data_IF_578105092846
#
_entry.id   IF_578105092846
#
_cell.length_a   1.000
_cell.length_b   1.000
_cell.length_c   1.000
_cell.angle_alpha   90.00
_cell.angle_beta   90.00
_cell.angle_gamma   90.00
#
_symmetry.space_group_name_H-M   'P 1'
#
loop_
_entity.id
_entity.type
_entity.pdbx_description
1 polymer ?
#
# COMPACT_ATOMS: atom_id res chain seq x y z
N UNK A 1 -17.34 -31.64 47.35
CA UNK A 1 -16.51 -31.71 46.17
C UNK A 1 -17.33 -30.68 45.15
N UNK A 2 -17.03 -29.81 44.90
CA UNK A 2 -17.16 -28.27 44.38
C UNK A 2 -15.80 -28.43 43.52
N UNK A 3 -16.26 -28.09 42.32
CA UNK A 3 -15.27 -27.14 41.55
C UNK A 3 -13.74 -28.40 40.70
N UNK A 4 -14.53 -28.91 39.47
CA UNK A 4 -13.84 -29.69 38.74
C UNK A 4 -14.31 -29.60 37.34
N UNK A 5 -14.96 -28.52 36.98
CA UNK A 5 -15.58 -28.97 35.20
C UNK A 5 -15.68 -27.30 34.74
N UNK A 6 -15.16 -26.76 35.47
CA UNK A 6 -14.67 -24.81 34.77
C UNK A 6 -13.28 -25.10 34.37
N UNK A 7 -12.21 -25.88 34.32
CA UNK A 7 -10.90 -25.58 33.86
C UNK A 7 -10.64 -26.70 32.57
N UNK A 8 -11.59 -27.33 31.53
CA UNK A 8 -11.17 -27.28 30.15
C UNK A 8 -11.82 -26.52 29.25
N UNK A 9 -12.53 -25.60 29.08
CA UNK A 9 -12.93 -24.75 28.32
C UNK A 9 -12.39 -23.28 28.91
N UNK A 10 -11.53 -23.46 29.34
CA UNK A 10 -10.44 -21.79 28.85
C UNK A 10 -9.05 -22.06 28.05
N UNK A 11 -8.76 -23.44 28.31
CA UNK A 11 -7.41 -23.70 27.14
C UNK A 11 -8.07 -23.59 26.30
N UNK A 12 -8.45 -23.68 25.58
CA UNK A 12 -9.00 -24.27 24.08
C UNK A 12 -9.41 -22.72 23.49
N UNK A 13 -9.30 -21.63 23.95
CA UNK A 13 -9.39 -20.27 23.52
C UNK A 13 -7.84 -19.15 23.38
N UNK A 14 -6.68 -19.55 23.90
CA UNK A 14 -5.69 -19.39 23.74
C UNK A 14 -4.78 -19.75 23.30
N UNK A 15 -4.87 -21.08 22.33
CA UNK A 15 -3.81 -21.37 21.22
C UNK A 15 -4.66 -20.93 20.04
N UNK A 16 -5.95 -20.23 19.64
CA UNK A 16 -6.22 -19.95 18.07
C UNK A 16 -5.49 -18.66 18.43
N UNK A 17 -4.41 -18.02 19.04
CA UNK A 17 -3.83 -16.81 18.43
C UNK A 17 -2.69 -16.60 18.97
N UNK A 18 -1.50 -18.08 18.71
CA UNK A 18 -0.60 -18.33 18.84
C UNK A 18 0.14 -18.90 18.03
N UNK A 19 -0.62 -18.64 16.35
CA UNK A 19 -0.05 -18.44 15.33
C UNK A 19 0.23 -17.40 14.36
N UNK A 20 0.70 -16.13 15.12
CA UNK A 20 0.81 -14.71 14.35
C UNK A 20 2.58 -15.37 14.50
N UNK A 21 3.31 -16.02 13.23
CA UNK A 21 4.28 -16.34 13.28
C UNK A 21 5.07 -14.98 13.41
N UNK A 22 6.06 -14.62 13.42
CA UNK A 22 6.78 -13.29 13.91
C UNK A 22 7.15 -13.28 12.46
N UNK A 23 6.95 -12.03 11.56
CA UNK A 23 7.20 -11.37 10.50
C UNK A 23 8.74 -11.81 10.77
N UNK A 24 9.20 -12.34 9.07
CA UNK A 24 10.41 -12.48 9.08
C UNK A 24 10.53 -11.64 7.83
N UNK A 25 11.66 -10.53 8.48
CA UNK A 25 12.31 -9.88 7.51
C UNK A 25 13.53 -10.22 7.23
N UNK A 26 14.27 -10.87 7.79
CA UNK A 26 15.68 -11.64 6.93
C UNK A 26 15.24 -12.46 6.14
N UNK A 27 14.02 -12.89 5.81
CA UNK A 27 13.95 -13.99 4.96
C UNK A 27 12.74 -13.05 3.75
N UNK A 28 12.45 -12.19 4.07
CA UNK A 28 11.78 -11.08 3.11
C UNK A 28 13.19 -10.54 2.55
N UNK A 29 14.20 -9.72 3.13
CA UNK A 29 15.07 -9.35 2.62
C UNK A 29 16.42 -10.01 1.67
N UNK A 30 16.83 -11.28 2.10
CA UNK A 30 16.88 -12.59 1.18
C UNK A 30 16.61 -12.65 -0.36
N UNK A 31 15.32 -11.75 -0.48
CA UNK A 31 14.76 -12.01 -1.83
C UNK A 31 14.90 -11.30 -2.45
N UNK A 32 15.63 -9.83 -1.71
CA UNK A 32 15.96 -9.07 -2.88
C UNK A 32 14.84 -8.04 -3.44
N UNK A 33 13.32 -8.75 -2.93
CA UNK A 33 12.68 -7.71 -3.58
C UNK A 33 12.29 -6.36 -2.44
N UNK A 34 10.95 -5.45 -3.06
CA UNK A 34 11.38 -4.33 -2.41
C UNK A 34 9.82 -3.61 -2.24
N UNK A 35 9.32 -4.17 -1.27
CA UNK A 35 7.67 -3.87 -1.17
C UNK A 35 6.52 -4.93 -2.22
N UNK A 36 6.03 -4.27 -3.40
CA UNK A 36 5.67 -5.27 -4.35
C UNK A 36 6.46 -5.54 -5.56
N UNK A 37 7.45 -4.62 -5.57
CA UNK A 37 8.43 -5.07 -6.81
C UNK A 37 9.68 -6.14 -6.34
N UNK A 38 10.16 -6.36 -7.65
CA UNK A 38 11.11 -7.40 -7.39
C UNK A 38 12.55 -6.82 -7.53
N UNK A 39 12.44 -5.49 -7.10
CA UNK A 39 13.87 -4.97 -6.39
C UNK A 39 13.73 -4.30 -5.65
N UNK A 40 14.70 -3.49 -4.87
CA UNK A 40 14.87 -2.05 -4.36
C UNK A 40 15.41 -1.07 -5.57
N UNK A 41 14.64 0.00 -5.18
CA UNK A 41 14.91 1.39 -5.80
C UNK A 41 15.88 1.57 -5.76
N UNK A 42 16.95 2.54 -6.94
CA UNK A 42 17.98 3.46 -6.83
C UNK A 42 17.59 4.82 -5.93
N UNK A 43 16.46 5.08 -6.07
CA UNK A 43 16.42 6.48 -5.53
C UNK A 43 14.94 6.69 -5.22
N UNK A 44 14.41 8.13 -4.66
CA UNK A 44 13.25 8.41 -4.68
C UNK A 44 12.53 9.66 -4.97
N UNK A 45 11.51 10.23 -5.32
CA UNK A 45 11.18 11.14 -5.94
C UNK A 45 9.92 11.97 -5.20
N UNK A 46 9.35 12.83 -5.14
CA UNK A 46 8.22 13.29 -4.76
C UNK A 46 7.53 13.51 -5.62
N UNK A 47 6.19 12.84 -6.25
CA UNK A 47 5.63 12.73 -7.08
C UNK A 47 4.84 14.60 -7.67
N UNK A 48 4.58 15.22 -6.52
CA UNK A 48 3.84 15.94 -7.13
C UNK A 48 4.67 17.14 -7.05
N UNK A 49 5.81 16.81 -7.68
CA UNK A 49 6.71 17.71 -8.49
C UNK A 49 6.66 18.14 -10.13
N UNK A 50 5.91 16.58 -10.08
CA UNK A 50 5.91 16.60 -11.99
C UNK A 50 4.30 16.94 -12.10
N UNK A 51 4.29 17.46 -12.58
CA UNK A 51 2.71 18.61 -12.99
C UNK A 51 1.65 17.53 -13.41
N UNK A 52 2.24 16.49 -13.67
CA UNK A 52 0.65 16.01 -14.11
C UNK A 52 0.01 15.34 -12.90
N UNK A 53 0.94 14.94 -12.00
CA UNK A 53 0.47 14.56 -10.94
C UNK A 53 -0.06 15.34 -9.89
N UNK A 54 0.13 16.60 -9.96
CA UNK A 54 0.24 17.70 -9.45
C UNK A 54 -0.93 18.25 -9.61
N UNK A 55 -1.36 18.44 -10.51
CA UNK A 55 -2.44 18.73 -11.57
C UNK A 55 -3.73 17.95 -10.89
N UNK A 56 -3.46 16.26 -11.20
CA UNK A 56 -4.15 15.45 -10.77
C UNK A 56 -4.55 14.58 -9.96
N UNK A 57 -3.71 14.63 -8.81
CA UNK A 57 -4.04 14.02 -7.55
C UNK A 57 -5.39 14.49 -7.17
N UNK A 58 -5.69 15.95 -6.80
CA UNK A 58 -6.53 16.31 -6.06
C UNK A 58 -8.15 15.49 -6.76
N UNK A 59 -8.02 15.22 -7.95
CA UNK A 59 -9.41 14.88 -8.71
C UNK A 59 -9.23 13.57 -8.59
N UNK A 60 -8.20 12.70 -8.63
CA UNK A 60 -8.16 11.98 -8.60
C UNK A 60 -8.32 10.95 -7.09
N UNK A 61 -8.00 11.88 -6.04
CA UNK A 61 -8.14 11.04 -4.62
C UNK A 61 -9.64 11.65 -4.25
N UNK A 62 -9.93 12.91 -5.03
CA UNK A 62 -11.26 13.09 -4.65
C UNK A 62 -12.39 12.00 -5.41
N UNK A 63 -12.09 11.54 -6.13
CA UNK A 63 -12.98 10.56 -7.14
C UNK A 63 -12.76 9.06 -6.22
N UNK A 64 -11.31 8.67 -5.64
CA UNK A 64 -11.67 7.48 -4.93
C UNK A 64 -12.57 7.76 -3.48
N UNK A 65 -12.45 8.66 -3.09
CA UNK A 65 -13.09 9.16 -1.39
C UNK A 65 -14.70 9.07 -1.90
N UNK A 66 -15.21 10.23 -3.05
CA UNK A 66 -16.68 9.66 -3.30
C UNK A 66 -17.11 8.15 -3.41
N UNK A 67 -16.04 7.19 -4.03
CA UNK A 67 -16.04 6.07 -4.95
C UNK A 67 -16.61 5.68 -3.30
N UNK A 68 -15.97 5.55 -2.32
CA UNK A 68 -15.77 4.49 -0.91
C UNK A 68 -16.58 5.51 0.14
N UNK A 69 -17.46 5.97 -0.21
CA UNK A 69 -18.02 7.03 0.95
C UNK A 69 -17.30 7.51 2.14
N UNK A 70 -16.37 8.09 1.68
CA UNK A 70 -15.60 8.58 2.75
C UNK A 70 -15.39 9.88 2.69
N UNK A 71 -16.12 10.84 2.26
CA UNK A 71 -16.07 12.13 1.90
C UNK A 71 -16.63 13.22 3.10
N UNK A 72 -16.92 12.51 4.23
CA UNK A 72 -17.09 12.76 5.54
C UNK A 72 -16.20 13.18 6.49
N UNK A 73 -14.94 11.84 6.11
CA UNK A 73 -13.49 11.83 7.07
C UNK A 73 -12.46 12.84 6.59
N UNK A 74 -11.22 13.40 7.41
CA UNK A 74 -10.05 13.23 6.74
C UNK A 74 -9.81 12.34 6.39
N UNK A 75 -9.33 12.67 4.55
CA UNK A 75 -8.57 11.47 4.18
C UNK A 75 -6.71 11.64 4.14
N UNK A 76 -5.92 10.95 4.26
CA UNK A 76 -4.56 10.69 5.20
C UNK A 76 -3.79 10.26 4.18
N UNK A 77 -3.11 10.67 3.04
CA UNK A 77 -2.32 9.96 2.27
C UNK A 77 -1.06 10.31 2.29
N UNK A 78 -0.09 9.06 2.03
CA UNK A 78 1.54 8.96 1.53
C UNK A 78 1.46 8.69 0.35
N UNK A 79 2.13 9.68 -0.31
CA UNK A 79 2.80 9.26 -1.84
C UNK A 79 4.17 9.37 -1.86
N UNK A 80 4.97 8.55 -2.41
CA UNK A 80 6.31 7.97 -3.08
C UNK A 80 6.80 7.90 -4.50
N UNK A 81 7.39 8.50 -4.91
CA UNK A 81 7.78 8.04 -6.09
C UNK A 81 9.29 7.44 -6.13
N UNK A 82 9.00 6.16 -7.00
CA UNK A 82 10.33 5.17 -6.81
C UNK A 82 10.89 4.83 -8.58
N UNK A 83 12.14 5.49 -8.23
CA UNK A 83 13.15 5.37 -9.53
C UNK A 83 14.01 3.89 -9.61
N UNK A 84 14.34 3.23 -10.78
CA UNK A 84 15.32 2.23 -11.13
C UNK A 84 15.49 2.46 -12.35
N UNK A 85 17.04 3.05 -12.06
CA UNK A 85 18.23 3.48 -12.92
C UNK A 85 18.23 1.90 -14.24
N UNK A 86 18.74 2.79 -15.76
CA UNK A 86 18.49 1.49 -16.41
C UNK A 86 20.16 1.12 -15.96
N UNK A 87 20.03 -0.59 -16.12
CA UNK A 87 21.31 -1.85 -16.21
C UNK A 87 21.44 -1.95 -17.66
N UNK A 88 22.60 -2.98 -17.70
CA UNK A 88 22.32 -4.17 -18.75
C UNK A 88 21.36 -5.07 -19.08
N UNK A 89 20.42 -5.69 -18.16
CA UNK A 89 19.66 -5.77 -18.26
C UNK A 89 18.07 -5.94 -18.06
N UNK A 90 17.89 -4.62 -17.84
CA UNK A 90 16.87 -3.33 -17.38
C UNK A 90 16.38 -2.09 -17.78
N UNK A 91 15.40 -1.94 -18.33
CA UNK A 91 14.97 -0.21 -18.73
C UNK A 91 15.00 0.08 -17.62
N UNK A 92 15.16 1.63 -17.94
CA UNK A 92 14.71 2.50 -16.37
C UNK A 92 13.02 2.48 -16.44
N UNK A 93 12.76 2.66 -15.07
CA UNK A 93 11.47 2.88 -14.36
C UNK A 93 11.09 3.62 -13.62
N UNK A 94 9.96 4.00 -13.70
CA UNK A 94 9.43 5.07 -12.28
C UNK A 94 8.09 4.42 -12.26
N UNK A 95 7.67 4.45 -10.59
CA UNK A 95 6.41 3.96 -9.86
C UNK A 95 6.10 5.12 -9.14
N UNK A 96 4.85 5.21 -8.84
CA UNK A 96 4.69 5.89 -8.12
C UNK A 96 3.26 5.53 -6.95
N UNK A 97 3.47 4.81 -5.48
CA UNK A 97 2.82 4.55 -4.91
C UNK A 97 1.48 5.84 -3.99
N UNK A 98 0.71 5.30 -3.99
CA UNK A 98 -0.16 6.11 -2.89
C UNK A 98 -0.30 5.01 -1.95
N UNK A 99 -0.37 5.72 -0.59
CA UNK A 99 -0.45 4.54 0.42
C UNK A 99 -1.98 5.79 1.18
N UNK A 100 -3.55 5.38 0.48
CA UNK A 100 -4.49 5.78 1.42
C UNK A 100 -4.92 5.14 3.09
N UNK A 101 -4.24 5.80 3.64
CA UNK A 101 -4.04 5.54 4.93
C UNK A 101 -5.79 5.02 5.66
N UNK A 102 -6.49 6.38 5.65
CA UNK A 102 -7.49 6.36 6.08
C UNK A 102 -8.63 5.00 5.14
N UNK A 103 -8.38 4.56 4.09
CA UNK A 103 -9.01 3.47 3.64
C UNK A 103 -8.23 2.00 3.94
N UNK A 104 -6.93 2.36 3.72
CA UNK A 104 -6.04 0.73 4.16
C UNK A 104 -5.84 0.27 2.78
N UNK A 105 -5.88 1.22 1.63
CA UNK A 105 -4.71 0.93 0.14
C UNK A 105 -3.59 0.88 0.32
N UNK A 106 -3.23 0.44 -0.31
CA UNK A 106 -1.84 0.44 -1.23
C UNK A 106 -1.76 0.43 -2.56
N UNK A 107 -1.79 1.64 -3.76
CA UNK A 107 -1.96 2.07 -5.19
C UNK A 107 -0.84 2.16 -5.70
N UNK A 108 -0.73 1.34 -6.29
CA UNK A 108 0.81 1.78 -8.05
C UNK A 108 -0.15 2.61 -8.41
N UNK A 109 -0.02 4.08 -8.58
CA UNK A 109 -0.51 5.13 -9.48
C UNK A 109 0.06 5.06 -10.79
N UNK A 110 -0.69 4.68 -11.99
CA UNK A 110 -0.57 5.52 -12.94
C UNK A 110 -1.61 5.94 -13.30
N UNK A 111 -1.01 7.68 -13.87
CA UNK A 111 -1.80 8.80 -14.25
C UNK A 111 -1.69 8.30 -15.89
N UNK A 112 -2.72 7.94 -16.75
CA UNK A 112 -2.61 7.95 -18.30
C UNK A 112 -2.09 9.20 -18.69
N UNK A 113 -1.53 9.77 -19.67
CA UNK A 113 -1.04 10.74 -20.60
C UNK A 113 -2.04 10.97 -21.36
N UNK A 114 -2.52 12.01 -21.50
CA UNK A 114 -3.25 12.48 -22.96
C UNK A 114 -4.38 13.55 -22.58
N UNK A 115 -4.97 14.13 -22.82
CA UNK A 115 -5.88 15.56 -22.35
C UNK A 115 -7.23 15.06 -22.14
N UNK A 116 -7.71 13.82 -21.83
CA UNK A 116 -8.92 13.44 -21.79
C UNK A 116 -8.92 14.19 -19.94
N UNK A 117 -10.29 15.06 -20.01
CA UNK A 117 -10.59 15.58 -18.81
C UNK A 117 -11.42 13.99 -17.71
N UNK A 118 -10.97 12.83 -17.89
CA UNK A 118 -11.93 12.10 -17.07
C UNK A 118 -10.31 10.89 -16.39
N UNK A 119 -9.41 11.11 -17.09
CA UNK A 119 -7.95 10.51 -17.17
C UNK A 119 -8.02 10.53 -15.07
N UNK A 120 -8.36 10.96 -14.30
CA UNK A 120 -8.14 11.05 -13.16
C UNK A 120 -8.96 9.95 -12.34
N UNK A 121 -9.72 9.39 -13.03
CA UNK A 121 -10.99 7.79 -12.92
C UNK A 121 -10.08 6.96 -12.91
N UNK A 122 -9.13 7.20 -13.68
CA UNK A 122 -8.34 5.66 -13.66
C UNK A 122 -7.35 5.05 -12.52
N UNK A 123 -7.48 5.99 -11.64
CA UNK A 123 -6.74 5.72 -10.27
C UNK A 123 -7.62 4.01 -10.01
N UNK A 124 -8.76 4.33 -10.03
CA UNK A 124 -9.44 2.84 -9.71
C UNK A 124 -9.21 1.72 -10.38
N UNK A 125 -8.18 1.66 -11.72
CA UNK A 125 -7.96 0.85 -12.35
C UNK A 125 -6.47 0.68 -12.39
N UNK A 126 -5.54 1.45 -11.42
CA UNK A 126 -4.04 1.45 -10.90
C UNK A 126 -4.07 -0.23 -10.63
N UNK A 127 -3.03 -0.85 -11.08
CA UNK A 127 -2.34 -2.19 -10.78
C UNK A 127 -0.87 -1.99 -10.30
N UNK A 128 -1.04 -2.48 -8.49
CA UNK A 128 -1.96 -3.00 -8.20
C UNK A 128 -2.60 -1.57 -7.38
N UNK A 129 -3.90 -2.21 -7.07
CA UNK A 129 -4.97 -1.40 -6.08
C UNK A 129 -5.50 -2.39 -4.87
N UNK A 130 -4.56 -2.67 -3.91
CA UNK A 130 -4.47 -3.26 -2.61
C UNK A 130 -5.40 -2.75 -1.65
N UNK A 131 -6.07 -3.62 -1.46
CA UNK A 131 -7.11 -3.72 0.11
C UNK A 131 -5.77 -4.27 1.24
N UNK A 132 -5.22 -3.57 1.94
CA UNK A 132 -4.19 -3.79 2.79
C UNK A 132 -4.98 -4.86 3.77
N UNK A 133 -6.01 -4.58 4.20
CA UNK A 133 -6.23 -5.56 5.54
C UNK A 133 -6.77 -6.99 4.98
N UNK A 134 -7.12 -7.23 3.02
CA UNK A 134 -7.20 -8.61 2.85
C UNK A 134 -6.54 -9.03 2.26
N UNK A 135 -5.22 -8.62 1.70
CA UNK A 135 -4.41 -9.08 0.58
C UNK A 135 -3.02 -8.75 1.34
N UNK A 136 -2.64 -8.11 2.48
CA UNK A 136 -0.92 -8.28 2.68
C UNK A 136 -1.08 -9.06 4.16
N UNK A 137 -0.35 -9.96 3.92
CA UNK A 137 -0.07 -11.33 4.90
C UNK A 137 0.88 -11.34 5.07
N UNK A 138 1.47 -11.90 6.06
CA UNK A 138 3.44 -12.60 6.33
C UNK A 138 3.72 -13.34 5.21
N UNK A 139 5.22 -12.77 4.69
CA UNK A 139 5.57 -13.47 3.36
C UNK A 139 5.58 -14.75 3.31
N UNK A 140 5.85 -15.61 4.47
CA UNK A 140 5.84 -17.10 4.55
C UNK A 140 4.33 -17.46 4.33
N UNK A 141 2.87 -16.85 4.22
CA UNK A 141 2.11 -17.08 3.67
C UNK A 141 1.79 -16.30 1.93
N UNK A 142 2.24 -15.50 1.91
CA UNK A 142 2.20 -15.33 0.52
C UNK A 142 2.68 -15.78 -0.68
N UNK A 143 3.90 -16.67 -0.30
CA UNK A 143 5.00 -17.27 -1.50
C UNK A 143 3.64 -18.47 -2.04
N UNK A 144 4.25 -17.79 -3.41
CA UNK A 144 3.43 -18.97 -4.51
C UNK A 144 1.36 -18.63 -4.64
N UNK A 145 2.01 -17.17 -3.89
CA UNK A 145 0.02 -16.97 -4.39
C UNK A 145 0.30 -15.66 -4.97
N UNK A 146 -1.01 -15.85 -6.19
CA UNK A 146 -0.83 -14.76 -7.48
C UNK A 146 -1.56 -13.74 -6.85
N UNK A 147 -2.02 -13.41 -5.89
CA UNK A 147 -2.90 -12.40 -5.36
C UNK A 147 -2.91 -11.94 -3.92
N UNK A 148 -1.53 -12.53 -3.06
CA UNK A 148 -1.53 -11.79 -1.82
C UNK A 148 0.28 -11.47 -1.23
N UNK A 149 -0.01 -10.40 -1.15
CA UNK A 149 1.13 -9.42 -0.48
C UNK A 149 1.89 -9.62 0.58
N UNK A 150 3.34 -9.83 0.55
CA UNK A 150 4.14 -9.58 1.65
C UNK A 150 4.15 -8.42 2.71
N UNK A 151 3.96 -8.38 3.97
CA UNK A 151 3.79 -8.05 4.97
C UNK A 151 4.72 -6.92 5.28
N UNK A 152 5.42 -7.79 5.47
CA UNK A 152 7.32 -7.32 5.43
C UNK A 152 7.43 -6.35 4.77
N UNK A 153 7.37 -6.91 3.16
CA UNK A 153 7.66 -5.84 2.13
C UNK A 153 6.57 -4.03 2.08
N UNK A 154 5.21 -4.55 2.35
CA UNK A 154 4.37 -3.44 2.51
C UNK A 154 4.79 -2.34 3.61
N UNK A 155 5.24 -3.31 4.86
CA UNK A 155 5.83 -2.25 6.00
C UNK A 155 7.09 -1.32 5.52
N UNK A 156 7.80 -2.04 4.71
CA UNK A 156 8.81 -1.57 4.18
C UNK A 156 9.10 0.03 3.78
N UNK A 157 7.64 -0.16 2.30
CA UNK A 157 7.49 0.64 1.27
C UNK A 157 6.48 1.96 2.86
N UNK A 158 5.98 1.43 3.45
CA UNK A 158 5.11 2.20 4.56
C UNK A 158 6.43 3.01 5.14
N UNK A 159 7.27 2.91 5.58
CA UNK A 159 8.53 3.49 6.01
C UNK A 159 9.16 3.88 5.20
N UNK A 160 9.80 3.64 4.00
CA UNK A 160 10.17 4.55 3.30
C UNK A 160 9.14 5.87 2.67
N UNK A 161 8.03 5.73 2.73
CA UNK A 161 6.89 6.76 2.69
C UNK A 161 7.12 7.79 3.88
N UNK A 162 6.83 7.26 5.25
CA UNK A 162 6.58 8.26 6.25
C UNK A 162 8.32 9.22 6.19
N UNK A 163 9.07 8.49 5.92
CA UNK A 163 10.40 8.97 5.82
C UNK A 163 10.78 9.85 4.73
N UNK A 164 10.52 9.38 3.46
CA UNK A 164 10.58 10.10 1.99
C UNK A 164 9.67 10.69 1.13
N UNK A 165 8.34 10.44 1.49
CA UNK A 165 7.45 10.71 0.82
C UNK A 165 7.08 11.81 1.22
N UNK A 166 5.33 12.22 0.34
CA UNK A 166 4.62 13.44 0.43
C UNK A 166 3.19 13.13 1.27
N UNK A 167 3.26 13.42 2.42
CA UNK A 167 2.16 13.04 3.31
C UNK A 167 0.88 14.71 3.01
N UNK A 168 -0.10 13.82 2.65
CA UNK A 168 -0.82 15.02 2.15
C UNK A 168 -2.69 14.17 2.79
N UNK A 169 -3.16 15.36 3.55
CA UNK A 169 -4.54 15.51 3.82
C UNK A 169 -5.57 16.22 3.24
N UNK A 170 -6.82 15.73 2.53
CA UNK A 170 -8.26 16.24 2.13
C UNK A 170 -8.94 16.06 2.97
N UNK A 171 -9.68 16.99 3.33
CA UNK A 171 -10.60 17.42 4.68
C UNK A 171 -12.02 17.28 4.12
N UNK A 172 -12.72 17.23 4.21
CA UNK A 172 -14.39 17.01 3.67
C UNK A 172 -14.36 18.43 2.65
N UNK A 173 -13.85 19.42 3.64
CA UNK A 173 -14.09 20.63 2.32
C UNK A 173 -13.44 20.67 0.98
N UNK A 174 -12.05 19.98 0.96
CA UNK A 174 -11.43 19.29 -0.32
C UNK A 174 -11.72 18.68 -0.78
N UNK A 175 -12.69 18.05 -0.62
CA UNK A 175 -13.00 16.67 -1.78
C UNK A 175 -13.84 17.63 -3.12
N UNK A 176 -13.23 17.07 -4.21
CA UNK A 176 -13.84 17.96 -5.33
C UNK A 176 -15.29 17.00 -6.08
#
# INVERSE_FOLDING_TARGET
MKYLIGLCMILFSLTAFSKQDELDFKAWEKTGSWGIYDSKPDSYFKPLKINNYKEGYLPSFSYLIKRFNLQNVNNEYCLIGYKWNKTKDRDERERIIVFWKTANYLIDWDLPDGEDDHRYKAIIFSKPFIDMSESVVPYKESEGAQALWAKEGVIQMMNDCELNGQKITITPSGVR
#
